data_IF_577190982610
#
_entry.id   IF_577190982610
#
_cell.length_a   1.000
_cell.length_b   1.000
_cell.length_c   1.000
_cell.angle_alpha   90.00
_cell.angle_beta   90.00
_cell.angle_gamma   90.00
#
_symmetry.space_group_name_H-M   'P 1'
#
loop_
_entity.id
_entity.type
_entity.pdbx_description
1 polymer ?
#
# COMPACT_ATOMS: atom_id res chain seq x y z
N UNK A 1 6.62 5.95 3.70
CA UNK A 1 6.07 4.72 3.98
C UNK A 1 5.91 4.19 5.63
N UNK A 2 6.75 3.86 5.71
CA UNK A 2 7.38 3.56 7.60
C UNK A 2 6.38 3.90 8.66
N UNK A 3 6.06 5.39 8.53
CA UNK A 3 5.23 5.95 9.75
C UNK A 3 3.75 5.35 9.25
N UNK A 4 3.44 4.43 8.63
CA UNK A 4 2.41 4.07 7.95
C UNK A 4 1.94 2.80 9.38
N UNK A 5 2.73 2.27 9.74
CA UNK A 5 2.03 1.24 10.67
C UNK A 5 1.50 1.55 11.41
N UNK A 6 0.64 0.48 11.62
CA UNK A 6 -0.55 0.60 12.65
C UNK A 6 -1.66 1.94 12.26
N UNK A 7 -1.99 2.33 11.18
CA UNK A 7 -2.85 3.19 10.26
C UNK A 7 -3.75 2.22 9.71
N UNK A 8 -4.74 3.22 9.40
CA UNK A 8 -5.80 2.49 8.33
C UNK A 8 -5.86 2.97 6.92
N UNK A 9 -6.05 2.20 6.20
CA UNK A 9 -5.51 2.63 4.86
C UNK A 9 -6.97 3.10 4.73
N UNK A 10 -6.73 3.98 3.67
CA UNK A 10 -7.98 5.00 2.83
C UNK A 10 -7.56 5.06 1.50
N UNK A 11 -6.90 4.07 1.02
CA UNK A 11 -6.91 3.67 -0.44
C UNK A 11 -6.72 2.45 -0.96
N UNK A 12 -6.95 1.61 -2.09
CA UNK A 12 -6.59 0.73 -2.67
C UNK A 12 -5.02 0.07 -3.26
N UNK A 13 -4.38 -1.11 -3.04
CA UNK A 13 -3.29 -0.75 -3.43
C UNK A 13 -3.50 -2.21 -3.95
N UNK A 14 -2.73 -2.59 -5.94
CA UNK A 14 -2.79 -3.33 -6.57
C UNK A 14 -1.70 -3.91 -7.40
N UNK A 15 -0.85 -4.74 -7.54
CA UNK A 15 -0.38 -4.90 -8.61
C UNK A 15 -0.46 -5.89 -9.35
N UNK A 16 0.19 -5.39 -10.64
CA UNK A 16 -0.64 -6.46 -12.02
C UNK A 16 0.86 -6.71 -12.42
N UNK A 17 0.83 -7.98 -13.07
CA UNK A 17 -0.19 -9.55 -12.78
C UNK A 17 0.00 -9.78 -11.41
N UNK A 18 -0.71 -10.42 -10.34
CA UNK A 18 -2.02 -10.75 -10.52
C UNK A 18 -3.42 -10.40 -10.85
N UNK A 19 -3.05 -9.42 -10.30
CA UNK A 19 -4.26 -8.13 -10.14
C UNK A 19 -4.99 -8.07 -9.02
N UNK A 20 -4.49 -8.68 -7.38
CA UNK A 20 -5.09 -9.19 -6.87
C UNK A 20 -4.89 -7.79 -5.25
N UNK A 21 -5.89 -7.40 -4.84
CA UNK A 21 -5.57 -5.90 -3.42
C UNK A 21 -4.54 -6.46 -2.51
N UNK A 22 -3.67 -5.80 -2.49
CA UNK A 22 -2.91 -5.97 -1.26
C UNK A 22 -3.46 -5.29 0.26
N UNK A 23 -3.41 -4.21 -0.24
CA UNK A 23 -4.54 -3.08 0.51
C UNK A 23 -5.78 -2.71 0.23
N UNK A 24 -6.19 -2.50 0.95
CA UNK A 24 -7.74 -2.13 0.98
C UNK A 24 -8.46 -1.00 1.72
N UNK A 25 -9.05 0.41 1.19
CA UNK A 25 -9.73 0.96 2.60
C UNK A 25 -9.97 0.22 3.66
N UNK A 26 -10.07 0.51 5.01
CA UNK A 26 -10.35 -0.38 5.92
C UNK A 26 -9.17 -1.38 6.50
N UNK A 27 -8.39 -1.33 5.58
CA UNK A 27 -7.15 -2.58 6.18
C UNK A 27 -6.43 -1.90 7.35
N UNK A 28 -5.74 -2.43 8.19
CA UNK A 28 -4.52 -2.30 8.79
C UNK A 28 -3.42 -2.17 8.01
N UNK A 29 -2.39 -1.27 7.78
CA UNK A 29 -1.15 -1.15 7.48
C UNK A 29 -0.41 -1.80 8.55
N UNK A 30 0.25 -3.19 8.36
CA UNK A 30 1.36 -3.66 9.37
C UNK A 30 2.46 -4.02 8.39
N UNK A 31 3.45 -3.99 9.26
CA UNK A 31 4.91 -4.16 8.88
C UNK A 31 4.83 -5.21 7.29
N UNK A 32 4.14 -6.23 7.77
CA UNK A 32 4.09 -7.06 6.82
C UNK A 32 4.17 -7.01 5.12
N UNK A 33 2.93 -6.68 5.13
CA UNK A 33 2.07 -5.50 4.08
C UNK A 33 3.36 -4.28 3.39
N UNK A 34 3.82 -3.19 4.52
CA UNK A 34 5.29 -2.45 3.93
C UNK A 34 5.87 -3.11 3.34
N UNK A 35 6.72 -4.09 4.16
CA UNK A 35 7.78 -5.13 3.36
C UNK A 35 7.09 -5.23 1.88
N UNK A 36 5.81 -6.23 2.00
CA UNK A 36 5.23 -6.72 0.88
C UNK A 36 5.61 -5.77 -0.43
N UNK A 37 4.88 -4.18 -0.53
CA UNK A 37 4.77 -3.04 -0.94
C UNK A 37 6.28 -2.91 -1.45
N UNK A 38 7.09 -2.55 -0.74
CA UNK A 38 8.62 -2.13 -0.97
C UNK A 38 9.46 -3.10 -1.55
N UNK A 39 9.12 -4.60 -1.49
CA UNK A 39 9.21 -5.53 -2.73
C UNK A 39 8.98 -5.43 -4.12
N UNK A 40 7.78 -5.05 -3.92
CA UNK A 40 6.84 -5.14 -5.04
C UNK A 40 7.55 -4.20 -6.03
N UNK A 41 7.73 -3.11 -5.74
CA UNK A 41 8.03 -1.84 -5.86
C UNK A 41 9.45 -2.23 -6.42
N UNK A 42 10.61 -2.52 -5.37
CA UNK A 42 12.11 -3.23 -5.94
C UNK A 42 12.18 -3.77 -7.21
N UNK A 43 10.77 -4.85 -7.23
CA UNK A 43 11.07 -5.66 -8.88
C UNK A 43 10.40 -5.16 -10.06
N UNK A 44 9.73 -3.80 -9.84
CA UNK A 44 9.31 -2.94 -10.82
C UNK A 44 7.78 -3.59 -11.11
N UNK A 45 7.17 -3.76 -10.23
CA UNK A 45 5.48 -4.26 -10.81
C UNK A 45 4.76 -2.92 -10.69
N UNK A 46 3.55 -3.58 -11.39
CA UNK A 46 3.04 -2.41 -12.26
C UNK A 46 2.03 -2.17 -10.60
N UNK A 47 2.22 -1.13 -10.01
CA UNK A 47 1.21 -0.49 -9.46
C UNK A 47 -0.23 -0.11 -9.82
N UNK A 48 -1.10 -0.06 -9.18
CA UNK A 48 -2.83 0.36 -10.14
C UNK A 48 -3.57 0.61 -8.19
N UNK A 49 -4.28 1.45 -8.97
CA UNK A 49 -5.17 2.08 -7.37
C UNK A 49 -4.74 2.63 -6.68
N UNK A 50 -3.16 3.08 -6.15
CA UNK A 50 -2.54 3.85 -5.32
C UNK A 50 -2.66 5.42 -5.82
N UNK A 51 -3.02 6.12 -4.20
CA UNK A 51 -2.68 7.75 -5.24
C UNK A 51 -1.20 8.39 -5.30
N UNK A 52 0.15 7.07 -4.95
CA UNK A 52 1.13 7.28 -5.38
C UNK A 52 2.05 6.21 -6.20
N UNK A 53 1.67 6.03 -7.20
CA UNK A 53 2.24 4.78 -8.08
C UNK A 53 4.06 4.20 -7.90
N UNK A 54 4.35 5.50 -6.98
CA UNK A 54 6.01 5.36 -6.46
C UNK A 54 6.01 4.71 -5.37
N UNK A 55 4.86 4.57 -4.69
CA UNK A 55 4.84 3.73 -3.02
C UNK A 55 5.55 4.46 -2.33
N UNK A 56 5.96 5.52 -2.58
CA UNK A 56 6.73 6.86 -1.42
C UNK A 56 5.66 6.79 -0.34
N UNK A 57 4.68 7.03 -0.41
CA UNK A 57 3.65 7.48 0.49
C UNK A 57 2.25 6.53 0.17
N UNK A 58 1.62 6.32 0.97
CA UNK A 58 0.53 5.58 1.18
C UNK A 58 -0.32 6.38 2.23
N UNK A 59 -1.69 6.99 1.02
CA UNK A 59 -3.28 7.53 1.82
C UNK A 59 -3.58 6.87 3.43
N UNK A 60 -4.22 6.98 4.43
CA UNK A 60 -4.29 6.81 5.72
C UNK A 60 -5.77 7.93 6.25
N UNK A 61 -6.50 6.93 6.94
CA UNK A 61 -7.54 7.69 7.78
C UNK A 61 -6.68 8.71 8.48
N UNK A 62 -6.99 9.74 8.58
CA UNK A 62 -6.62 10.56 9.99
C UNK A 62 -7.37 10.17 11.10
N UNK A 63 -6.58 10.22 11.98
CA UNK A 63 -7.39 10.46 13.60
C UNK A 63 -7.77 11.56 14.01
N UNK A 64 -9.07 11.52 14.31
CA UNK A 64 -9.63 12.55 15.04
C UNK A 64 -9.26 13.52 16.56
#
# INVERSE_FOLDING_TARGET
VTHAVGRIAAETIVFYPPGIPVLAPGDVIDAATLRYLQTMRAIGARVVGAADASLDTVTVIAKG
#
